data_IF_024928863348
#
_entry.id   IF_024928863348
#
_cell.length_a   1.000
_cell.length_b   1.000
_cell.length_c   1.000
_cell.angle_alpha   90.00
_cell.angle_beta   90.00
_cell.angle_gamma   90.00
#
_symmetry.space_group_name_H-M   'P 1'
#
loop_
_entity.id
_entity.type
_entity.pdbx_description
1 polymer ?
#
# COMPACT_ATOMS: atom_id res chain seq x y z
N UNK A 1 -0.47 -3.77 16.29
CA UNK A 1 1.13 -3.97 16.41
C UNK A 1 1.68 -2.79 16.65
N UNK A 2 2.83 -2.66 16.70
CA UNK A 2 3.83 -1.01 16.41
C UNK A 2 5.18 -1.19 15.99
N UNK A 3 5.07 -0.53 15.12
CA UNK A 3 6.41 -0.12 14.47
C UNK A 3 7.25 1.05 14.23
N UNK A 4 7.17 1.64 15.56
CA UNK A 4 7.85 3.28 16.03
C UNK A 4 9.10 2.83 16.34
N UNK A 5 9.65 2.00 15.89
CA UNK A 5 11.13 1.53 16.45
C UNK A 5 11.97 0.76 15.86
N UNK A 6 13.19 0.33 15.76
CA UNK A 6 14.06 -0.47 14.85
C UNK A 6 13.62 -1.94 15.07
N UNK A 7 13.04 -2.90 15.76
CA UNK A 7 11.90 -3.90 16.21
C UNK A 7 10.58 -4.07 16.10
N UNK A 8 10.39 -4.11 15.21
CA UNK A 8 8.56 -4.49 15.55
C UNK A 8 8.21 -5.77 16.81
N UNK A 9 7.16 -4.42 17.48
CA UNK A 9 6.65 -5.17 19.11
C UNK A 9 4.98 -5.52 18.42
N UNK A 10 4.41 -7.13 19.08
CA UNK A 10 3.19 -6.70 19.38
C UNK A 10 2.62 -6.28 20.49
N UNK A 11 1.69 -5.58 20.74
CA UNK A 11 0.97 -4.67 21.47
C UNK A 11 0.16 -5.84 22.12
N UNK A 12 0.68 -5.70 23.60
CA UNK A 12 0.22 -7.22 24.56
C UNK A 12 -1.04 -6.52 25.95
N UNK A 13 -0.62 -5.09 25.96
CA UNK A 13 -1.82 -4.25 26.93
C UNK A 13 -2.80 -4.03 25.85
N UNK A 14 -3.96 -4.18 26.53
CA UNK A 14 -5.31 -4.07 26.46
C UNK A 14 -5.71 -3.05 25.80
N UNK A 15 -5.47 -2.36 27.25
CA UNK A 15 -5.49 -0.43 26.65
C UNK A 15 -4.70 0.00 25.44
N UNK A 16 -3.41 -0.41 25.40
CA UNK A 16 -2.95 0.04 24.47
C UNK A 16 -3.62 -0.43 23.08
N UNK A 17 -3.59 -1.77 22.96
CA UNK A 17 -4.45 -2.04 21.87
C UNK A 17 -5.70 -1.32 21.57
N UNK A 18 -6.51 -1.01 22.45
CA UNK A 18 -8.04 0.38 22.39
C UNK A 18 -7.50 1.69 21.39
N UNK A 19 -6.39 2.24 22.30
CA UNK A 19 -5.85 3.79 22.08
C UNK A 19 -5.23 3.37 20.40
N UNK A 20 -3.96 2.82 20.13
CA UNK A 20 -3.84 2.50 19.11
C UNK A 20 -5.17 2.10 17.83
N UNK A 21 -6.31 1.32 18.06
CA UNK A 21 -7.24 1.73 17.06
C UNK A 21 -7.69 2.57 16.52
N UNK A 22 -8.40 3.45 18.25
CA UNK A 22 -8.98 4.78 17.98
C UNK A 22 -7.77 5.67 16.93
N UNK A 23 -6.35 5.93 17.55
CA UNK A 23 -5.48 6.61 16.69
C UNK A 23 -5.77 6.12 15.22
N UNK A 24 -5.40 5.11 14.79
CA UNK A 24 -5.64 4.78 13.34
C UNK A 24 -6.82 5.00 12.43
N UNK A 25 -7.79 4.38 13.36
CA UNK A 25 -9.27 5.23 13.14
C UNK A 25 -9.50 6.60 12.76
N UNK A 26 -8.82 7.51 13.48
CA UNK A 26 -8.84 8.72 13.47
C UNK A 26 -7.69 9.51 12.07
N UNK A 27 -6.74 8.87 12.35
CA UNK A 27 -5.63 9.28 11.39
C UNK A 27 -6.43 8.96 9.68
N UNK A 28 -7.09 8.00 9.35
CA UNK A 28 -7.71 7.20 8.37
C UNK A 28 -8.77 8.47 7.94
N UNK A 29 -9.30 9.27 8.50
CA UNK A 29 -10.29 10.68 9.23
C UNK A 29 -9.82 11.83 8.50
N UNK A 30 -8.48 11.84 9.09
CA UNK A 30 -7.57 12.86 9.07
C UNK A 30 -6.88 13.25 7.62
N UNK A 31 -7.57 12.10 6.01
CA UNK A 31 -6.95 11.97 5.25
C UNK A 31 -8.43 12.14 4.20
N UNK A 32 -9.01 13.18 4.48
CA UNK A 32 -9.63 14.24 3.19
C UNK A 32 -8.56 14.23 1.93
N UNK A 33 -9.81 14.13 1.00
CA UNK A 33 -8.64 13.57 -0.31
C UNK A 33 -7.48 14.17 -0.39
N UNK A 34 -6.53 13.51 -0.05
CA UNK A 34 -4.98 12.85 -0.75
C UNK A 34 -4.50 13.73 -1.90
N UNK A 35 -4.00 14.85 -1.19
CA UNK A 35 -3.05 15.77 -2.48
C UNK A 35 -2.82 15.15 -3.49
N UNK A 36 -2.32 14.07 -3.68
CA UNK A 36 -1.57 13.44 -4.96
C UNK A 36 -2.55 12.61 -5.68
N UNK A 37 -3.69 12.54 -4.88
CA UNK A 37 -5.03 11.32 -6.21
C UNK A 37 -5.36 11.85 -6.45
N UNK A 38 -5.86 12.15 -7.60
CA UNK A 38 -6.62 13.21 -8.32
C UNK A 38 -7.81 12.41 -8.34
N UNK A 39 -8.83 13.12 -7.25
CA UNK A 39 -10.34 13.00 -7.24
C UNK A 39 -10.91 12.60 -9.10
N UNK A 40 -11.14 11.50 -9.27
CA UNK A 40 -11.42 11.45 -10.99
C UNK A 40 -12.50 12.47 -11.19
N UNK A 41 -12.89 13.47 -12.04
CA UNK A 41 -14.04 14.62 -12.23
C UNK A 41 -15.01 13.53 -12.80
N UNK A 42 -15.90 14.13 -12.40
CA UNK A 42 -17.15 13.51 -12.85
C UNK A 42 -17.55 13.64 -14.26
N UNK A 43 -16.96 13.09 -15.01
CA UNK A 43 -17.30 12.50 -16.50
C UNK A 43 -15.52 12.01 -17.26
N UNK A 44 -15.14 11.43 -17.29
CA UNK A 44 -14.46 10.09 -18.34
C UNK A 44 -14.54 9.37 -17.99
N UNK A 45 -15.10 8.41 -19.26
CA UNK A 45 -15.50 6.96 -19.26
C UNK A 45 -14.67 6.61 -19.12
N UNK A 46 -13.80 6.01 -17.65
CA UNK A 46 -12.52 5.33 -17.26
C UNK A 46 -12.68 4.00 -17.87
N UNK A 47 -11.46 3.56 -19.13
CA UNK A 47 -11.22 2.54 -19.97
C UNK A 47 -11.23 1.39 -19.02
N UNK A 48 -12.65 0.50 -19.03
CA UNK A 48 -12.65 -0.96 -18.16
C UNK A 48 -10.94 -1.11 -17.91
N UNK A 49 -9.86 -1.07 -19.06
CA UNK A 49 -8.30 -1.20 -18.42
C UNK A 49 -7.52 -0.37 -17.57
N UNK A 50 -8.01 0.87 -16.74
CA UNK A 50 -7.15 1.83 -16.15
C UNK A 50 -6.34 0.94 -15.86
N UNK A 51 -5.91 0.09 -14.92
CA UNK A 51 -5.01 -1.02 -13.96
C UNK A 51 -3.67 -1.56 -15.34
N UNK A 52 -4.59 -1.59 -16.46
CA UNK A 52 -3.36 -2.52 -17.27
C UNK A 52 -2.68 -1.27 -18.18
N UNK A 53 -2.66 0.24 -18.14
CA UNK A 53 -2.04 1.32 -18.89
C UNK A 53 -0.70 2.03 -17.64
N UNK A 54 -0.87 1.28 -16.38
CA UNK A 54 -0.17 1.88 -15.51
C UNK A 54 1.31 1.38 -15.80
N UNK A 55 1.89 2.29 -15.01
CA UNK A 55 3.97 2.25 -15.15
C UNK A 55 4.32 0.79 -14.62
N UNK A 56 3.33 0.27 -13.59
CA UNK A 56 3.73 -0.36 -12.69
C UNK A 56 2.85 -2.07 -12.98
N UNK A 57 2.04 -2.08 -14.38
CA UNK A 57 1.67 -2.99 -14.63
C UNK A 57 2.62 -3.78 -16.12
N UNK A 58 2.73 -5.17 -15.70
CA UNK A 58 3.52 -5.86 -16.52
C UNK A 58 2.82 -6.81 -17.25
N UNK A 59 1.70 -7.11 -17.86
CA UNK A 59 0.46 -7.69 -18.83
C UNK A 59 1.20 -9.07 -19.75
N UNK A 60 2.46 -8.51 -20.10
CA UNK A 60 3.16 -9.29 -21.27
C UNK A 60 3.94 -10.15 -20.93
N UNK A 61 4.62 -10.40 -19.36
CA UNK A 61 5.40 -11.13 -18.30
C UNK A 61 4.83 -12.61 -18.47
N UNK A 62 5.40 -13.74 -18.39
CA UNK A 62 5.06 -15.06 -18.13
C UNK A 62 5.50 -15.32 -16.40
N UNK A 63 5.00 -16.00 -15.68
CA UNK A 63 4.88 -16.30 -14.61
C UNK A 63 6.83 -16.36 -14.05
N UNK A 64 7.02 -17.27 -14.51
CA UNK A 64 8.52 -17.58 -15.03
C UNK A 64 9.54 -16.65 -14.86
N UNK A 65 9.54 -15.49 -15.89
CA UNK A 65 10.22 -14.82 -16.17
C UNK A 65 9.79 -13.66 -15.49
N UNK A 66 8.55 -13.59 -14.62
CA UNK A 66 8.21 -12.43 -13.32
C UNK A 66 9.16 -12.66 -12.38
N UNK A 67 9.24 -14.34 -12.11
CA UNK A 67 10.05 -15.01 -11.09
C UNK A 67 11.46 -14.69 -10.92
N UNK A 68 12.30 -14.86 -12.02
CA UNK A 68 13.61 -14.35 -12.40
C UNK A 68 13.88 -13.26 -12.49
N UNK A 69 12.95 -12.32 -12.93
CA UNK A 69 13.18 -10.66 -13.00
C UNK A 69 13.04 -10.30 -11.33
N UNK A 70 12.16 -10.58 -10.34
CA UNK A 70 11.94 -10.14 -8.82
C UNK A 70 13.18 -10.94 -8.60
N UNK A 71 14.02 -12.24 -8.48
CA UNK A 71 15.00 -12.96 -8.17
C UNK A 71 16.19 -11.80 -8.32
N UNK A 72 16.64 -11.66 -9.20
CA UNK A 72 17.55 -10.89 -10.03
C UNK A 72 17.86 -9.39 -9.03
N UNK A 73 16.40 -8.68 -8.90
CA UNK A 73 16.79 -7.77 -8.26
C UNK A 73 16.41 -7.59 -6.84
N UNK A 74 16.60 -8.63 -5.74
CA UNK A 74 16.80 -9.15 -4.64
C UNK A 74 15.13 -9.16 -4.20
N UNK A 75 15.06 -10.06 -2.98
CA UNK A 75 13.58 -9.82 -2.19
C UNK A 75 13.91 -8.95 -0.95
N UNK A 76 13.86 -7.74 -1.24
CA UNK A 76 13.57 -6.67 -0.54
C UNK A 76 12.16 -6.69 0.25
N UNK A 77 11.87 -6.93 1.39
CA UNK A 77 10.00 -7.08 1.37
C UNK A 77 9.73 -5.62 1.40
N UNK A 78 8.55 -5.59 0.35
CA UNK A 78 7.85 -4.32 -0.26
C UNK A 78 7.46 -3.26 0.62
N UNK A 79 8.28 -2.97 2.27
CA UNK A 79 7.62 -2.22 3.18
C UNK A 79 8.72 -1.65 3.95
N UNK A 80 9.36 -0.29 3.20
CA UNK A 80 10.62 0.32 3.95
C UNK A 80 10.88 1.58 3.26
N UNK A 81 10.32 2.73 3.25
CA UNK A 81 11.22 3.80 3.43
C UNK A 81 9.96 4.78 4.13
#
# INVERSE_FOLDING_TARGET
MDFSGCTGRVIENPSEVLTAALEEAQAWRVGGPCPGWGVPAPDTRLPAAIHRTQPWFHGRLSREDTQQLIGRQGLVDGYGT
#
